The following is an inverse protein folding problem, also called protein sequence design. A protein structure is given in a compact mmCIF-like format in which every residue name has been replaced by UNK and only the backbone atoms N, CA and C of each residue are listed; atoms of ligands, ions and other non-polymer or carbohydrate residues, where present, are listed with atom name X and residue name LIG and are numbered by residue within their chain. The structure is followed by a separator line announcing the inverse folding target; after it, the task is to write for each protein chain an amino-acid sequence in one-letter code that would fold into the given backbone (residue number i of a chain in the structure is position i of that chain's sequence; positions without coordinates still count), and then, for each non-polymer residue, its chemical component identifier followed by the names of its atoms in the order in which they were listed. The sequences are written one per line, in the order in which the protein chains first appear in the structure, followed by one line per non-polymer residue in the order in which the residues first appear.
data_IF_955599002813
#
_entry.id   IF_955599002813
#
_cell.length_a   1.000
_cell.length_b   1.000
_cell.length_c   1.000
_cell.angle_alpha   90.00
_cell.angle_beta   90.00
_cell.angle_gamma   90.00
#
_symmetry.space_group_name_H-M   'P 1'
#
loop_
_entity.id
_entity.type
_entity.pdbx_description
1 polymer ?
#
# COMPACT_ATOMS: atom_id res chain seq x y z
N UNK A 1 -23.66 42.18 -36.36
CA UNK A 1 -22.58 41.89 -37.16
C UNK A 1 -21.56 41.10 -36.60
N UNK A 2 -21.46 40.11 -37.01
CA UNK A 2 -20.48 38.94 -36.98
C UNK A 2 -19.79 38.53 -36.33
N UNK A 3 -19.02 39.84 -35.53
CA UNK A 3 -17.37 39.44 -35.14
C UNK A 3 -17.22 38.73 -33.77
N UNK A 4 -18.41 38.78 -32.55
CA UNK A 4 -18.31 38.29 -31.21
C UNK A 4 -18.01 37.00 -30.90
N UNK A 5 -18.97 36.14 -32.45
CA UNK A 5 -18.85 34.12 -32.16
C UNK A 5 -17.39 33.78 -32.37
N UNK A 6 -16.83 34.59 -32.64
CA UNK A 6 -15.28 34.40 -33.03
C UNK A 6 -14.28 33.81 -31.11
N UNK A 7 -14.91 34.06 -30.58
CA UNK A 7 -13.92 34.24 -29.14
C UNK A 7 -13.83 33.04 -27.69
N UNK A 8 -15.16 32.68 -28.16
CA UNK A 8 -15.91 31.41 -27.68
C UNK A 8 -15.33 29.83 -28.16
N UNK A 9 -14.48 29.92 -29.37
CA UNK A 9 -14.42 28.73 -29.58
C UNK A 9 -12.30 28.32 -29.21
N UNK A 10 -12.12 29.24 -28.49
CA UNK A 10 -10.50 28.70 -27.59
C UNK A 10 -10.54 28.79 -26.18
N UNK A 11 -11.47 28.65 -25.76
CA UNK A 11 -11.66 28.42 -24.25
C UNK A 11 -11.74 26.86 -23.90
N UNK A 12 -12.28 26.44 -25.24
CA UNK A 12 -12.98 24.77 -24.16
C UNK A 12 -12.08 23.80 -23.93
N UNK A 13 -10.64 24.08 -24.71
CA UNK A 13 -9.45 22.77 -24.62
C UNK A 13 -8.63 22.91 -23.68
N UNK A 14 -8.40 23.39 -22.36
CA UNK A 14 -7.43 23.36 -21.43
C UNK A 14 -8.26 22.72 -20.18
N UNK A 15 -9.52 22.13 -20.13
CA UNK A 15 -9.84 21.48 -18.81
C UNK A 15 -9.49 19.93 -18.89
N UNK A 16 -8.82 19.52 -19.90
CA UNK A 16 -8.49 17.98 -19.94
C UNK A 16 -7.45 17.39 -19.45
N UNK A 17 -6.56 18.31 -18.47
CA UNK A 17 -5.16 18.18 -17.97
C UNK A 17 -5.07 17.94 -16.55
N UNK A 18 -6.29 18.27 -16.07
CA UNK A 18 -6.64 17.55 -14.28
C UNK A 18 -6.69 16.00 -13.97
N UNK A 19 -6.85 15.19 -15.15
CA UNK A 19 -7.05 13.73 -14.75
C UNK A 19 -5.83 12.93 -14.94
N UNK A 20 -4.45 14.46 -13.95
CA UNK A 20 -3.16 13.24 -13.82
C UNK A 20 -3.69 11.92 -12.77
N UNK A 21 -4.37 10.79 -12.91
CA UNK A 21 -4.09 9.87 -11.83
C UNK A 21 -2.65 9.65 -11.49
N UNK A 22 -1.94 10.39 -11.41
CA UNK A 22 -0.36 10.40 -10.65
C UNK A 22 -0.24 10.29 -9.54
N UNK A 23 -0.59 9.49 -8.85
CA UNK A 23 -0.19 8.99 -7.44
C UNK A 23 -1.04 7.55 -7.12
N UNK A 24 0.35 6.72 -6.72
CA UNK A 24 0.25 5.33 -6.67
C UNK A 24 -0.83 4.75 -6.03
N UNK A 25 -1.63 3.57 -6.37
CA UNK A 25 -2.70 3.32 -5.90
C UNK A 25 -2.41 3.48 -4.09
N UNK A 26 -2.61 4.15 -2.67
CA UNK A 26 -2.84 3.97 -1.81
C UNK A 26 -4.07 3.30 -1.15
N UNK A 27 -3.96 2.64 -0.12
CA UNK A 27 -5.75 1.44 0.21
C UNK A 27 -5.29 1.47 1.85
N UNK A 28 -6.05 2.38 2.42
CA UNK A 28 -5.56 2.56 4.16
C UNK A 28 -6.93 1.45 4.46
N UNK A 29 -7.12 0.67 5.26
CA UNK A 29 -8.00 -0.13 6.42
C UNK A 29 -8.11 -0.42 7.32
N UNK A 30 -9.27 0.19 8.29
CA UNK A 30 -8.65 0.96 9.70
C UNK A 30 -9.99 -0.10 10.09
N UNK A 31 -10.01 -0.79 11.06
CA UNK A 31 -10.49 -2.05 11.83
C UNK A 31 -10.15 -1.73 13.38
N UNK A 32 -11.35 -1.31 14.25
CA UNK A 32 -11.36 -1.23 15.87
C UNK A 32 -12.26 -1.78 16.61
N UNK A 33 -12.57 -2.57 17.18
CA UNK A 33 -13.15 -3.61 17.83
C UNK A 33 -13.08 -4.23 18.90
N UNK A 34 -13.71 -3.74 20.01
CA UNK A 34 -13.41 -4.69 21.64
C UNK A 34 -12.24 -4.49 21.98
N UNK A 35 -11.69 -3.09 21.98
CA UNK A 35 -9.94 -3.20 22.25
C UNK A 35 -9.40 -3.43 21.67
N UNK A 36 -9.47 -4.15 20.52
CA UNK A 36 -8.51 -4.50 18.94
C UNK A 36 -8.65 -3.62 18.27
N UNK A 37 -7.17 -3.26 17.88
CA UNK A 37 -6.90 -1.95 16.50
C UNK A 37 -6.36 -3.20 15.18
N UNK A 38 -7.08 -2.60 14.38
CA UNK A 38 -5.81 -2.98 12.87
C UNK A 38 -5.79 -2.08 12.33
N UNK A 39 -4.87 -2.29 11.83
CA UNK A 39 -4.44 -0.85 10.60
C UNK A 39 -3.74 -1.21 9.38
N UNK A 40 -4.26 -1.28 8.54
CA UNK A 40 -3.27 -1.34 7.21
C UNK A 40 -3.08 -0.46 6.06
N UNK A 41 -2.25 -0.04 5.85
CA UNK A 41 -1.77 0.96 4.41
C UNK A 41 -1.08 0.49 3.26
N UNK A 42 -1.53 0.59 2.30
CA UNK A 42 -0.95 -0.10 1.31
C UNK A 42 -0.64 1.05 0.37
N UNK A 43 0.81 1.27 -0.21
CA UNK A 43 1.06 2.07 -1.17
C UNK A 43 1.33 1.17 -2.38
N UNK A 44 0.89 1.33 -3.60
CA UNK A 44 1.02 0.39 -4.70
C UNK A 44 0.77 -1.08 -4.86
N UNK A 45 1.49 -2.12 -4.78
CA UNK A 45 1.00 -3.61 -5.58
C UNK A 45 1.78 -4.27 -4.37
N UNK A 46 1.02 -5.33 -3.76
CA UNK A 46 1.55 -6.10 -2.95
C UNK A 46 0.79 -7.72 -3.20
N UNK A 47 1.91 -8.77 -3.26
CA UNK A 47 1.68 -10.13 -3.04
C UNK A 47 2.39 -10.86 -2.33
N UNK A 48 1.45 -11.70 -1.90
CA UNK A 48 1.67 -12.77 -0.42
C UNK A 48 2.19 -14.00 -1.19
N UNK A 49 2.69 -14.85 -0.44
CA UNK A 49 3.33 -16.32 -0.54
C UNK A 49 2.69 -16.80 -0.76
N UNK A 50 2.56 -17.90 -1.25
CA UNK A 50 1.47 -19.04 -1.54
C UNK A 50 0.74 -19.93 -0.41
N UNK A 51 1.92 -19.73 0.84
CA UNK A 51 1.59 -20.39 2.21
C UNK A 51 1.00 -19.42 3.06
N UNK A 52 0.44 -17.97 2.98
CA UNK A 52 0.25 -16.94 3.26
C UNK A 52 1.45 -16.69 4.56
N UNK A 53 2.59 -17.03 4.67
CA UNK A 53 3.03 -16.59 5.84
C UNK A 53 4.62 -15.86 5.56
N UNK A 54 4.54 -15.01 4.15
CA UNK A 54 5.69 -13.87 3.85
C UNK A 54 4.94 -12.86 2.43
N UNK A 55 5.85 -12.17 2.47
CA UNK A 55 5.75 -11.19 1.29
C UNK A 55 6.29 -11.37 0.16
N UNK A 56 5.87 -11.79 -0.98
CA UNK A 56 6.27 -12.42 -2.69
C UNK A 56 7.07 -11.01 -3.32
N UNK A 57 6.38 -10.56 -3.42
CA UNK A 57 6.61 -8.83 -4.07
C UNK A 57 5.81 -7.81 -3.58
N UNK A 58 6.56 -7.06 -3.36
CA UNK A 58 5.98 -5.24 -3.70
C UNK A 58 6.18 -4.39 -4.67
N UNK A 59 5.27 -3.54 -5.25
CA UNK A 59 5.82 -2.91 -6.48
C UNK A 59 7.04 -1.37 -6.26
N UNK A 60 7.99 -1.63 -6.95
CA UNK A 60 8.73 0.17 -6.51
C UNK A 60 8.17 0.57 -6.23
N UNK A 61 8.56 1.40 -5.09
CA UNK A 61 8.46 2.34 -4.47
C UNK A 61 7.15 1.97 -3.53
N UNK A 62 6.76 0.98 -3.64
CA UNK A 62 5.50 0.29 -2.75
C UNK A 62 5.92 0.18 -1.22
N UNK A 63 5.04 0.09 -0.91
CA UNK A 63 4.92 -0.51 0.91
C UNK A 63 3.84 -0.93 1.42
N UNK A 64 3.75 -1.47 2.64
CA UNK A 64 2.90 -2.21 3.30
C UNK A 64 3.07 -1.75 4.73
N UNK A 65 2.51 -0.86 5.61
CA UNK A 65 1.99 -1.06 6.69
C UNK A 65 1.10 -1.84 7.84
N UNK A 66 1.04 -2.76 8.43
CA UNK A 66 0.66 -3.30 9.49
C UNK A 66 0.66 -2.98 10.97
N UNK A 67 -0.55 -2.59 11.53
CA UNK A 67 -0.35 -2.00 12.98
C UNK A 67 -1.52 -3.00 13.69
N UNK A 68 -1.55 -3.35 14.49
CA UNK A 68 -2.12 -4.42 15.50
C UNK A 68 -1.79 -4.09 16.76
N UNK A 69 -2.48 -3.43 17.03
CA UNK A 69 -2.19 -2.79 18.98
C UNK A 69 -1.48 -2.07 18.89
N UNK A 70 -0.10 -2.27 19.82
CA UNK A 70 0.96 -1.53 19.89
C UNK A 70 2.24 -2.26 19.02
N UNK A 71 1.87 -3.06 18.14
CA UNK A 71 2.95 -3.97 17.50
C UNK A 71 2.55 -3.08 15.83
N UNK A 72 3.64 -2.98 15.39
CA UNK A 72 3.77 -2.33 13.79
C UNK A 72 4.68 -2.92 13.52
N UNK A 73 4.58 -3.20 11.66
CA UNK A 73 5.65 -3.79 10.33
C UNK A 73 5.23 -2.96 9.53
N UNK A 74 6.48 -2.26 9.03
CA UNK A 74 6.79 -1.80 7.23
C UNK A 74 7.38 -2.62 6.77
N UNK A 75 7.42 -3.05 5.53
CA UNK A 75 7.71 -3.90 4.57
C UNK A 75 7.40 -3.02 3.31
N UNK A 76 8.38 -2.88 2.86
CA UNK A 76 8.69 -1.87 1.66
C UNK A 76 9.71 -2.66 0.18
N UNK A 77 9.74 -2.05 -0.95
CA UNK A 77 10.53 -2.30 -1.43
C UNK A 77 11.79 -1.56 -2.03
N UNK A 78 12.38 -1.92 -1.38
CA UNK A 78 14.45 -1.21 -1.16
C UNK A 78 15.19 -1.86 -2.92
N UNK A 79 15.13 -1.27 -4.03
CA UNK A 79 15.80 -1.69 -4.89
C UNK A 79 15.44 -2.98 -5.54
N UNK A 80 14.12 -3.71 -5.21
CA UNK A 80 13.65 -4.84 -5.52
C UNK A 80 14.20 -6.16 -4.95
N UNK A 81 14.31 -5.47 -3.53
CA UNK A 81 14.52 -6.45 -1.97
C UNK A 81 13.13 -5.90 -1.42
N UNK A 82 12.57 -6.77 -0.86
CA UNK A 82 11.84 -6.76 0.56
C UNK A 82 12.90 -6.21 1.78
N UNK A 83 12.44 -5.15 2.23
CA UNK A 83 12.54 -4.81 3.28
C UNK A 83 11.90 -4.32 4.56
N UNK A 84 11.95 -5.05 6.02
CA UNK A 84 11.00 -5.37 7.07
C UNK A 84 11.75 -3.77 8.12
N UNK A 85 10.32 -3.61 8.64
CA UNK A 85 11.41 -2.51 10.14
C UNK A 85 9.99 -2.84 11.03
N UNK A 86 10.24 -3.74 12.09
CA UNK A 86 9.48 -3.78 13.37
C UNK A 86 9.10 -3.08 14.42
N UNK A 87 8.14 -2.25 14.99
CA UNK A 87 8.29 -1.83 15.97
C UNK A 87 8.84 -0.34 16.23
N UNK A 88 9.59 0.02 14.66
CA UNK A 88 10.51 1.30 14.79
C UNK A 88 12.10 0.59 15.09
N UNK A 89 12.23 0.03 14.81
CA UNK A 89 13.48 -0.67 14.48
C UNK A 89 14.35 -0.38 13.45
N UNK A 90 15.69 -0.97 13.18
CA UNK A 90 16.35 -0.80 11.47
C UNK A 90 15.56 -1.71 11.09
N UNK A 91 15.50 -1.25 9.76
CA UNK A 91 15.45 -1.71 8.44
C UNK A 91 15.99 -2.96 8.43
N UNK A 92 15.46 -4.02 8.23
CA UNK A 92 16.36 -5.45 8.12
C UNK A 92 15.52 -6.40 6.58
N UNK A 93 16.67 -6.95 5.98
CA UNK A 93 16.52 -8.12 4.76
C UNK A 93 16.08 -9.47 5.53
N UNK A 94 16.61 -9.98 6.54
CA UNK A 94 16.36 -11.18 7.47
C UNK A 94 15.74 -10.52 8.34
N UNK A 95 14.96 -11.68 9.05
CA UNK A 95 13.80 -11.66 10.20
C UNK A 95 14.50 -12.66 10.85
N UNK A 96 14.24 -12.65 12.21
CA UNK A 96 14.67 -13.52 13.26
C UNK A 96 13.51 -14.59 13.67
N UNK A 97 13.18 -15.53 14.21
CA UNK A 97 12.19 -16.44 14.50
C UNK A 97 11.30 -15.76 14.83
N UNK A 98 11.26 -14.42 16.06
CA UNK A 98 9.88 -13.67 16.16
C UNK A 98 9.18 -12.83 15.36
N UNK A 99 10.29 -12.17 14.98
CA UNK A 99 10.12 -11.18 13.79
C UNK A 99 9.31 -11.91 12.30
N UNK A 100 9.63 -13.28 11.95
CA UNK A 100 9.02 -13.77 11.38
C UNK A 100 7.74 -14.65 11.40
N UNK A 101 7.50 -14.84 12.83
CA UNK A 101 6.27 -14.98 13.10
C UNK A 101 5.08 -14.05 12.98
N UNK A 102 6.11 -12.68 12.97
CA UNK A 102 4.96 -11.61 13.15
C UNK A 102 4.59 -11.04 12.17
N UNK A 103 5.39 -11.33 11.11
CA UNK A 103 5.44 -11.24 9.33
C UNK A 103 4.06 -12.29 9.38
N UNK A 104 4.09 -13.12 9.26
CA UNK A 104 3.10 -14.48 9.05
C UNK A 104 1.93 -13.65 9.34
N UNK A 105 1.55 -13.81 10.54
CA UNK A 105 0.81 -13.00 11.14
C UNK A 105 -0.35 -11.63 10.83
N UNK A 106 0.46 -11.11 10.14
CA UNK A 106 0.24 -9.90 9.72
C UNK A 106 0.01 -10.21 8.24
N UNK A 107 0.63 -10.91 7.72
CA UNK A 107 0.06 -11.40 6.23
C UNK A 107 -1.39 -12.34 6.22
N UNK A 108 -1.22 -13.26 7.11
CA UNK A 108 -3.02 -13.82 7.45
C UNK A 108 -3.87 -12.56 8.02
N UNK A 109 -3.69 -11.96 7.90
CA UNK A 109 -4.68 -10.53 8.67
C UNK A 109 -4.74 -9.76 7.75
N UNK A 110 -3.91 -9.63 6.95
CA UNK A 110 -3.92 -9.28 5.45
C UNK A 110 -4.73 -9.40 4.55
N UNK A 111 -4.74 -11.10 4.13
CA UNK A 111 -5.18 -11.90 3.46
C UNK A 111 -6.40 -11.88 3.58
N UNK A 112 -7.15 -12.60 4.92
CA UNK A 112 -8.35 -12.32 5.61
C UNK A 112 -9.44 -10.98 5.16
N UNK A 113 -8.43 -9.95 5.16
CA UNK A 113 -9.47 -8.83 4.77
C UNK A 113 -9.90 -8.69 3.27
N UNK A 114 -9.29 -9.81 2.46
CA UNK A 114 -9.94 -9.18 1.57
C UNK A 114 -8.31 -8.84 0.00
N UNK A 115 -7.05 -8.98 0.73
CA UNK A 115 -5.70 -8.58 -0.43
C UNK A 115 -5.87 -9.83 -0.17
N UNK A 116 -6.48 -10.17 -1.50
CA UNK A 116 -5.90 -11.18 -1.94
C UNK A 116 -5.31 -10.67 -3.58
N UNK A 117 -3.74 -10.30 -3.51
CA UNK A 117 -3.35 -9.84 -4.92
C UNK A 117 -3.21 -11.16 -5.69
N UNK A 118 -4.58 -11.85 -6.13
CA UNK A 118 -4.72 -12.96 -7.20
C UNK A 118 -4.35 -12.19 -8.29
N UNK A 119 -3.12 -12.83 -9.24
CA UNK A 119 -3.50 -13.70 -9.87
C UNK A 119 -2.47 -14.82 -10.17
#
# INVERSE_FOLDING_TARGET
MKKIQRFIALAGLMLLVAACHFGGRSTTIIESANGNSVKIVYHGQTYFTRDGKGIKFISPNGSVTFSHNSQNLVAENDHGRIVYEINGGGKQTQLDEDGKAFLARAVTEMMKRGHNADK
#
